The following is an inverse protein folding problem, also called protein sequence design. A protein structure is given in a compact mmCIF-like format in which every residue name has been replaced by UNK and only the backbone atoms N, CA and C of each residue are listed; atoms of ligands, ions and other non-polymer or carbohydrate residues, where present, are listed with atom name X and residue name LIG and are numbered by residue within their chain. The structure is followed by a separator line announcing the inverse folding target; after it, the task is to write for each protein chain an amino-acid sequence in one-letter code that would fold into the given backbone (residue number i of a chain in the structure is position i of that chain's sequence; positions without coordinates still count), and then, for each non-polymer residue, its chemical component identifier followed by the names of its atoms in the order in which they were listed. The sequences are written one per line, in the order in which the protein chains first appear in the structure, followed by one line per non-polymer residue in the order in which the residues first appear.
data_IF_713499398844
#
_entry.id   IF_713499398844
#
_cell.length_a   1.000
_cell.length_b   1.000
_cell.length_c   1.000
_cell.angle_alpha   90.00
_cell.angle_beta   90.00
_cell.angle_gamma   90.00
#
_symmetry.space_group_name_H-M   'P 1'
#
loop_
_entity.id
_entity.type
_entity.pdbx_description
1 polymer ?
#
# COMPACT_ATOMS: atom_id res chain seq x y z
N UNK A 1 2.51 41.07 25.91
CA UNK A 1 1.89 39.98 24.20
C UNK A 1 1.40 41.00 23.53
N UNK A 2 2.04 41.29 22.37
CA UNK A 2 1.41 41.81 21.03
C UNK A 2 0.87 40.35 20.57
N UNK A 3 -0.69 40.80 20.51
CA UNK A 3 -1.52 39.75 19.42
C UNK A 3 -1.34 39.66 18.16
N UNK A 4 -2.02 38.36 17.71
CA UNK A 4 -1.43 38.00 16.38
C UNK A 4 -1.93 38.21 14.97
N UNK A 5 -1.08 38.68 14.18
CA UNK A 5 -1.35 38.83 12.80
C UNK A 5 -1.59 38.23 11.35
N UNK A 6 -2.86 38.40 11.14
CA UNK A 6 -3.36 37.61 9.85
C UNK A 6 -2.14 37.27 9.10
N UNK A 7 -2.13 36.20 8.12
CA UNK A 7 -1.09 36.02 7.32
C UNK A 7 -2.02 36.92 5.58
N UNK A 8 -1.00 37.72 5.28
CA UNK A 8 -1.44 39.17 4.39
C UNK A 8 -1.30 37.45 2.63
N UNK A 9 -2.37 37.64 2.05
CA UNK A 9 -2.38 36.67 0.98
C UNK A 9 -1.40 37.31 -0.08
N UNK A 10 -0.77 36.11 -0.67
CA UNK A 10 0.36 36.42 -1.56
C UNK A 10 -0.40 37.18 -2.80
N UNK A 11 0.23 38.70 -3.06
CA UNK A 11 -0.16 39.41 -3.96
C UNK A 11 0.10 38.48 -5.53
N UNK A 12 -0.74 38.43 -6.49
CA UNK A 12 -0.39 38.08 -7.65
C UNK A 12 0.54 38.59 -8.66
N UNK A 13 0.80 40.27 -8.17
CA UNK A 13 1.94 40.77 -8.98
C UNK A 13 3.45 40.08 -8.23
N UNK A 14 3.34 39.89 -6.85
CA UNK A 14 4.84 39.15 -6.72
C UNK A 14 4.66 38.04 -7.15
N UNK A 15 3.72 37.16 -7.30
CA UNK A 15 4.13 36.28 -7.87
C UNK A 15 4.84 35.80 -9.48
N UNK A 16 4.18 37.12 -10.22
CA UNK A 16 4.73 37.42 -11.33
C UNK A 16 6.42 37.63 -11.80
N UNK A 17 6.31 38.83 -10.78
CA UNK A 17 7.90 39.11 -10.40
C UNK A 17 8.62 38.00 -10.37
N UNK A 18 8.22 36.86 -8.82
CA UNK A 18 8.89 35.92 -8.62
C UNK A 18 9.32 34.75 -9.62
N UNK A 19 8.49 34.99 -10.93
CA UNK A 19 8.41 33.89 -12.08
C UNK A 19 9.82 34.46 -13.19
N UNK A 20 9.38 36.01 -13.11
CA UNK A 20 10.27 36.73 -13.88
C UNK A 20 11.80 36.72 -13.58
N UNK A 21 11.86 36.45 -12.14
CA UNK A 21 13.48 36.89 -11.76
C UNK A 21 14.14 35.38 -11.88
N UNK A 22 13.23 34.30 -11.96
CA UNK A 22 13.29 33.14 -11.74
C UNK A 22 13.78 32.65 -13.60
N UNK A 23 13.11 33.18 -14.49
CA UNK A 23 13.26 33.07 -15.68
C UNK A 23 14.64 33.76 -16.23
N UNK A 24 15.11 35.16 -15.60
CA UNK A 24 16.14 35.47 -15.93
C UNK A 24 17.50 35.11 -15.44
N UNK A 25 17.31 34.47 -14.15
CA UNK A 25 18.49 33.28 -13.61
C UNK A 25 18.83 32.26 -14.72
N UNK A 26 17.68 31.89 -15.11
CA UNK A 26 17.65 30.79 -16.40
C UNK A 26 18.42 31.05 -17.51
N UNK A 27 18.61 32.36 -17.96
CA UNK A 27 18.93 33.40 -18.90
C UNK A 27 20.49 33.36 -18.91
N UNK A 28 20.87 33.90 -17.86
CA UNK A 28 22.35 33.32 -17.80
C UNK A 28 23.39 32.29 -17.03
N UNK A 29 23.30 31.45 -17.66
CA UNK A 29 23.83 30.13 -17.26
C UNK A 29 24.47 30.18 -18.35
N UNK A 30 26.05 29.85 -19.01
CA UNK A 30 26.54 29.96 -20.25
C UNK A 30 26.30 28.45 -21.09
N UNK A 31 25.82 28.42 -22.46
CA UNK A 31 25.40 27.78 -23.07
C UNK A 31 26.37 26.60 -23.42
N UNK A 32 26.39 25.07 -22.62
CA UNK A 32 26.87 24.37 -23.03
C UNK A 32 26.71 23.43 -24.93
N UNK A 33 27.57 22.99 -25.41
CA UNK A 33 27.91 22.12 -26.39
C UNK A 33 27.11 21.53 -27.00
N UNK A 34 26.27 21.40 -27.65
CA UNK A 34 25.31 20.55 -28.95
C UNK A 34 25.29 19.12 -28.64
N UNK A 35 24.96 18.45 -27.98
CA UNK A 35 25.75 17.01 -28.03
C UNK A 35 25.57 15.79 -26.97
N UNK A 36 24.05 15.91 -26.21
CA UNK A 36 23.89 15.19 -25.42
C UNK A 36 22.27 15.14 -25.27
N UNK A 37 21.41 14.75 -26.23
CA UNK A 37 20.22 14.41 -26.29
C UNK A 37 19.90 13.10 -25.63
N UNK A 38 20.21 12.50 -24.29
CA UNK A 38 19.70 11.45 -24.09
C UNK A 38 19.41 11.46 -22.42
N UNK A 39 20.49 12.14 -21.55
CA UNK A 39 20.59 11.74 -20.58
C UNK A 39 19.66 12.63 -19.35
N UNK A 40 18.37 13.56 -19.55
CA UNK A 40 17.53 14.13 -18.55
C UNK A 40 16.14 13.47 -17.92
N UNK A 41 16.13 11.73 -18.40
CA UNK A 41 14.77 10.71 -18.21
C UNK A 41 15.65 10.11 -17.13
N UNK A 42 16.69 10.32 -16.94
CA UNK A 42 17.31 9.40 -15.85
C UNK A 42 18.23 9.88 -14.92
N UNK A 43 17.94 11.53 -14.45
CA UNK A 43 18.42 11.85 -13.10
C UNK A 43 17.28 12.70 -12.06
N UNK A 44 16.20 11.70 -12.48
CA UNK A 44 15.02 12.47 -11.59
C UNK A 44 14.94 11.17 -10.75
N UNK A 45 15.71 9.87 -11.07
CA UNK A 45 15.55 8.85 -10.15
C UNK A 45 17.08 9.10 -9.23
N UNK A 46 17.89 10.04 -9.69
CA UNK A 46 19.13 9.73 -9.41
C UNK A 46 19.23 10.87 -7.87
N UNK A 47 18.31 11.06 -7.09
CA UNK A 47 19.02 11.84 -6.03
C UNK A 47 18.02 11.47 -4.76
N UNK A 48 18.59 9.84 -5.11
CA UNK A 48 18.07 9.85 -3.42
C UNK A 48 19.74 9.88 -3.41
N UNK A 49 19.78 11.03 -1.66
CA UNK A 49 21.05 11.42 -1.33
C UNK A 49 20.64 10.17 -0.21
N UNK A 50 22.49 9.78 -1.02
CA UNK A 50 23.03 8.65 0.26
C UNK A 50 23.65 9.44 1.11
N UNK A 51 22.41 10.05 2.18
CA UNK A 51 23.36 10.05 3.32
C UNK A 51 24.12 9.32 3.77
N UNK A 52 25.62 8.90 4.24
CA UNK A 52 26.25 8.04 4.39
C UNK A 52 26.43 7.72 5.97
N UNK A 53 25.72 8.70 6.64
CA UNK A 53 25.10 8.49 8.02
C UNK A 53 24.15 7.53 8.34
N UNK A 54 24.30 6.20 7.94
CA UNK A 54 23.67 5.26 8.48
C UNK A 54 22.86 5.24 10.05
N UNK A 55 22.54 6.21 10.32
CA UNK A 55 22.25 6.51 12.05
C UNK A 55 21.29 4.96 12.74
N UNK A 56 22.58 4.75 13.42
CA UNK A 56 22.14 3.85 14.01
C UNK A 56 20.56 3.84 15.59
N UNK A 57 19.54 3.16 14.78
CA UNK A 57 18.93 3.51 15.79
C UNK A 57 19.29 2.81 17.29
N UNK A 58 18.82 3.29 18.76
CA UNK A 58 19.25 2.13 19.85
C UNK A 58 19.28 0.88 19.54
N UNK A 59 19.16 0.15 19.14
CA UNK A 59 19.20 -1.22 18.44
C UNK A 59 20.46 -1.50 18.09
N UNK A 60 21.53 -0.74 16.93
CA UNK A 60 22.80 -1.20 16.70
C UNK A 60 22.56 -1.88 15.16
N UNK A 61 21.12 -1.45 14.41
CA UNK A 61 20.95 -1.75 12.98
C UNK A 61 20.94 -0.67 12.41
N UNK A 62 22.02 -1.13 10.87
CA UNK A 62 22.03 0.25 10.17
C UNK A 62 20.64 0.22 9.13
N UNK A 63 20.33 1.08 8.94
CA UNK A 63 18.61 1.50 8.70
C UNK A 63 18.78 2.20 7.69
N UNK A 64 18.34 1.85 6.57
CA UNK A 64 17.91 2.87 5.32
C UNK A 64 16.69 3.78 5.41
N UNK A 65 16.61 5.16 5.47
CA UNK A 65 15.47 5.92 5.41
C UNK A 65 14.77 6.08 3.94
N UNK A 66 14.01 5.94 3.44
CA UNK A 66 13.55 6.03 2.09
C UNK A 66 12.07 7.48 2.43
N UNK A 67 12.58 8.02 1.15
CA UNK A 67 11.24 9.65 1.13
C UNK A 67 12.33 10.47 2.21
N UNK A 68 12.80 10.15 2.51
CA UNK A 68 13.59 11.54 3.48
C UNK A 68 13.57 13.21 2.67
N UNK A 69 12.89 14.00 3.16
CA UNK A 69 12.69 15.19 2.50
C UNK A 69 13.83 16.18 3.15
N UNK A 70 14.60 16.95 2.22
CA UNK A 70 15.93 18.15 2.88
C UNK A 70 15.07 19.08 3.70
N UNK A 71 14.86 19.13 4.71
CA UNK A 71 14.63 20.47 5.19
C UNK A 71 14.49 20.42 7.21
N UNK A 72 15.21 21.46 7.75
CA UNK A 72 15.05 21.94 9.02
C UNK A 72 14.02 22.09 9.88
N UNK A 73 12.82 20.90 9.74
CA UNK A 73 11.31 20.88 10.92
C UNK A 73 11.21 19.66 11.35
N UNK A 74 10.72 19.90 12.47
CA UNK A 74 11.01 19.22 13.99
C UNK A 74 10.52 17.63 13.78
N UNK A 75 8.83 17.90 12.38
CA UNK A 75 8.47 16.47 12.38
C UNK A 75 8.72 15.94 10.95
N UNK A 76 9.40 16.57 10.13
CA UNK A 76 9.60 16.55 8.14
C UNK A 76 9.68 15.07 7.95
N UNK A 77 10.16 14.40 9.26
CA UNK A 77 11.04 12.75 8.71
C UNK A 77 10.24 11.82 9.49
N UNK A 78 9.34 12.02 10.04
CA UNK A 78 8.68 11.57 11.77
C UNK A 78 7.83 9.74 11.01
N UNK A 79 7.51 10.25 9.50
CA UNK A 79 7.03 8.97 9.14
C UNK A 79 7.77 8.43 7.77
N UNK A 80 8.82 8.59 7.39
CA UNK A 80 10.07 8.31 7.00
C UNK A 80 10.00 7.20 6.79
N UNK A 81 10.17 5.85 5.81
CA UNK A 81 10.21 4.42 5.64
C UNK A 81 11.19 4.39 6.10
N UNK A 82 11.68 3.55 7.18
CA UNK A 82 13.16 2.85 7.40
C UNK A 82 12.84 1.49 7.34
N UNK A 83 14.07 1.08 6.73
CA UNK A 83 13.97 -0.63 6.17
C UNK A 83 15.52 -1.00 6.50
N UNK A 84 16.04 -2.30 6.86
CA UNK A 84 17.36 -2.41 7.19
C UNK A 84 17.94 -2.23 6.13
N UNK A 85 19.45 -2.14 6.12
CA UNK A 85 20.57 -1.72 4.66
C UNK A 85 20.87 -2.91 4.60
N UNK A 86 20.90 -3.46 3.45
CA UNK A 86 21.27 -4.50 2.83
C UNK A 86 23.06 -3.98 2.68
N UNK A 87 24.12 -5.05 2.32
CA UNK A 87 24.89 -5.21 1.99
C UNK A 87 24.95 -4.48 0.57
N UNK A 88 26.14 -4.41 -0.13
CA UNK A 88 26.54 -4.04 -1.57
C UNK A 88 26.55 -5.09 -2.30
N UNK A 89 27.15 -5.96 -1.42
CA UNK A 89 27.53 -6.80 -1.76
C UNK A 89 26.19 -8.17 -2.27
N UNK A 90 25.36 -8.18 -1.18
CA UNK A 90 23.90 -8.49 -1.44
C UNK A 90 23.18 -7.91 -2.62
N UNK A 91 23.28 -6.45 -2.78
CA UNK A 91 22.24 -5.71 -3.75
C UNK A 91 23.50 -6.30 -4.73
N UNK A 92 23.96 -6.22 -5.08
CA UNK A 92 25.03 -7.03 -6.31
C UNK A 92 24.35 -8.17 -6.81
N UNK A 93 24.77 -9.05 -5.67
CA UNK A 93 24.18 -10.51 -6.31
C UNK A 93 22.90 -10.79 -6.80
N UNK A 94 21.58 -9.67 -6.37
CA UNK A 94 20.21 -9.68 -6.01
C UNK A 94 20.13 -9.37 -7.61
N UNK A 95 20.85 -8.30 -7.86
CA UNK A 95 21.30 -7.48 -9.26
C UNK A 95 21.44 -8.61 -10.80
N UNK A 96 22.62 -9.69 -10.53
CA UNK A 96 23.06 -10.09 -10.88
C UNK A 96 21.83 -11.25 -11.47
N UNK A 97 21.31 -11.45 -10.09
CA UNK A 97 20.09 -12.71 -10.60
C UNK A 97 18.93 -12.61 -11.10
N UNK A 98 18.47 -11.07 -10.71
CA UNK A 98 17.49 -10.62 -11.75
C UNK A 98 18.04 -10.88 -13.02
N UNK A 99 18.83 -10.37 -13.66
CA UNK A 99 19.31 -10.56 -14.92
C UNK A 99 19.06 -11.74 -15.48
N UNK A 100 19.29 -12.56 -15.01
CA UNK A 100 19.18 -14.25 -15.31
C UNK A 100 18.21 -14.62 -16.10
N UNK A 101 17.92 -15.36 -17.52
CA UNK A 101 16.81 -15.51 -18.12
C UNK A 101 15.32 -16.12 -17.10
N UNK A 102 14.73 -15.85 -17.11
CA UNK A 102 13.30 -16.75 -16.32
C UNK A 102 12.90 -18.09 -17.37
N UNK A 103 13.70 -19.12 -16.18
CA UNK A 103 13.58 -20.61 -17.19
C UNK A 103 11.98 -20.87 -16.49
N UNK A 104 11.51 -21.64 -17.49
CA UNK A 104 9.54 -22.02 -17.30
C UNK A 104 10.10 -23.02 -16.55
N UNK A 105 9.20 -23.41 -15.82
CA UNK A 105 9.27 -24.27 -14.22
C UNK A 105 8.12 -24.95 -14.57
N UNK A 106 8.10 -26.40 -14.92
CA UNK A 106 6.67 -27.44 -14.44
C UNK A 106 5.71 -26.86 -14.01
N UNK A 107 4.43 -27.01 -13.86
CA UNK A 107 3.04 -26.77 -12.82
C UNK A 107 3.26 -27.83 -12.07
N UNK A 108 3.64 -28.67 -11.28
CA UNK A 108 4.29 -29.42 -10.45
C UNK A 108 4.96 -28.82 -9.94
N UNK A 109 5.91 -27.57 -9.89
CA UNK A 109 6.91 -26.94 -9.29
C UNK A 109 6.43 -25.64 -8.79
N UNK A 110 4.88 -25.40 -9.50
CA UNK A 110 4.79 -23.86 -9.36
C UNK A 110 3.90 -23.97 -8.11
N UNK A 111 3.49 -25.13 -7.98
CA UNK A 111 2.79 -25.32 -6.71
C UNK A 111 3.70 -25.13 -5.48
N UNK A 112 2.75 -24.16 -4.64
CA UNK A 112 3.10 -23.58 -3.34
C UNK A 112 2.90 -24.29 -2.00
N UNK A 113 3.66 -25.05 -1.36
CA UNK A 113 3.48 -26.02 -0.24
C UNK A 113 2.11 -25.30 0.98
N UNK A 114 1.47 -25.92 1.22
CA UNK A 114 0.31 -25.26 2.02
C UNK A 114 0.79 -24.80 3.20
N UNK A 115 2.47 -25.18 3.81
CA UNK A 115 2.40 -24.60 4.74
C UNK A 115 2.74 -23.06 5.38
N UNK A 116 1.84 -22.13 6.14
CA UNK A 116 1.79 -20.58 6.00
C UNK A 116 3.11 -19.90 5.99
N UNK A 117 3.38 -19.50 4.95
CA UNK A 117 5.48 -18.64 5.12
C UNK A 117 5.26 -17.76 6.60
N UNK A 118 4.64 -18.05 7.78
CA UNK A 118 4.83 -17.66 8.68
C UNK A 118 5.17 -18.58 9.62
N UNK A 119 6.84 -18.08 9.87
CA UNK A 119 6.86 -18.68 11.54
C UNK A 119 6.37 -18.33 12.59
N UNK A 120 5.94 -19.49 13.31
CA UNK A 120 5.65 -19.08 14.59
C UNK A 120 5.78 -17.98 15.67
N UNK A 121 7.25 -18.03 15.44
CA UNK A 121 8.01 -17.13 16.38
C UNK A 121 8.07 -15.80 15.99
N UNK A 122 7.66 -15.79 14.21
CA UNK A 122 8.25 -14.10 13.87
C UNK A 122 6.37 -13.26 13.94
N UNK A 123 6.28 -12.98 14.90
CA UNK A 123 4.96 -12.13 15.45
C UNK A 123 5.73 -10.62 14.92
N UNK A 124 4.38 -9.72 15.01
CA UNK A 124 4.07 -8.40 14.75
C UNK A 124 4.52 -7.66 16.06
N UNK A 125 4.81 -6.41 16.47
CA UNK A 125 5.05 -5.58 17.43
C UNK A 125 4.00 -5.22 18.15
N UNK A 126 3.26 -5.90 19.57
CA UNK A 126 2.09 -5.14 19.83
C UNK A 126 2.45 -3.90 20.62
N UNK A 127 1.28 -3.23 20.85
CA UNK A 127 1.81 -2.13 21.40
C UNK A 127 1.46 -2.49 23.18
N UNK A 128 2.50 -2.37 23.95
CA UNK A 128 2.32 -2.21 25.50
C UNK A 128 1.32 -1.66 26.09
N UNK A 129 0.67 -2.15 27.22
CA UNK A 129 0.14 -1.78 27.89
C UNK A 129 0.30 -0.56 28.30
N UNK A 130 -0.68 0.45 28.19
CA UNK A 130 -0.34 2.06 28.86
C UNK A 130 -2.00 2.08 29.40
N UNK A 131 -1.54 3.20 30.22
CA UNK A 131 -3.06 3.56 31.14
C UNK A 131 -2.85 5.48 31.01
N UNK A 132 -4.33 6.08 31.09
CA UNK A 132 -4.24 7.26 30.96
C UNK A 132 -3.13 8.49 31.94
N UNK A 133 -3.12 7.73 33.13
CA UNK A 133 -2.41 8.08 34.36
C UNK A 133 -0.43 8.49 33.75
N UNK A 134 -0.24 8.10 33.05
CA UNK A 134 1.29 7.82 32.29
C UNK A 134 1.22 9.17 31.43
N UNK A 135 2.45 10.09 31.36
CA UNK A 135 2.27 11.11 30.55
C UNK A 135 2.82 10.77 29.40
N UNK A 136 2.91 11.61 28.69
CA UNK A 136 2.91 11.99 26.93
C UNK A 136 4.50 11.28 26.98
N UNK A 137 5.86 11.23 27.47
CA UNK A 137 7.30 11.51 27.56
C UNK A 137 7.54 9.78 27.82
N UNK A 138 6.91 9.41 29.32
CA UNK A 138 7.05 8.18 29.94
C UNK A 138 5.90 6.98 28.58
N UNK A 139 5.20 7.58 27.93
CA UNK A 139 4.52 6.42 27.20
C UNK A 139 5.56 6.44 25.96
N UNK A 140 5.75 7.44 25.26
CA UNK A 140 6.81 7.48 24.17
C UNK A 140 7.77 6.66 24.60
N UNK A 141 8.79 6.62 25.75
CA UNK A 141 9.78 5.92 26.00
C UNK A 141 9.67 4.44 26.27
N UNK A 142 8.37 4.14 26.93
CA UNK A 142 7.70 2.78 26.96
C UNK A 142 7.54 1.67 25.65
N UNK A 143 6.69 3.09 24.71
CA UNK A 143 6.80 2.24 23.71
C UNK A 143 8.37 2.22 22.88
N UNK A 144 9.43 2.90 23.35
CA UNK A 144 10.65 3.07 22.42
C UNK A 144 11.06 1.79 22.78
N UNK A 145 11.31 1.55 24.25
CA UNK A 145 12.08 0.39 24.81
C UNK A 145 11.55 -1.15 24.27
N UNK A 146 10.02 -1.11 24.69
CA UNK A 146 9.57 -2.45 23.78
C UNK A 146 9.91 -2.90 22.29
N UNK A 147 9.93 -1.77 21.21
CA UNK A 147 9.93 -1.73 20.21
C UNK A 147 11.43 -2.20 20.16
N UNK A 148 12.54 -1.25 20.18
CA UNK A 148 13.96 -1.57 20.52
C UNK A 148 14.05 -2.99 20.93
N UNK A 149 13.40 -3.67 21.77
CA UNK A 149 13.49 -5.02 22.13
C UNK A 149 13.05 -5.77 21.08
N UNK A 150 11.60 -5.96 20.92
CA UNK A 150 11.02 -6.64 19.68
C UNK A 150 12.06 -6.68 18.45
N UNK A 151 13.01 -5.40 17.95
CA UNK A 151 13.90 -5.87 17.16
C UNK A 151 15.03 -6.59 17.39
N UNK A 152 15.86 -6.05 18.26
CA UNK A 152 16.88 -6.92 19.21
C UNK A 152 16.39 -8.64 18.82
N UNK A 153 15.16 -8.94 19.60
CA UNK A 153 14.95 -10.10 19.54
C UNK A 153 14.60 -11.21 18.16
N UNK A 154 13.71 -10.11 17.18
CA UNK A 154 13.94 -10.70 16.15
C UNK A 154 14.62 -10.80 15.30
N UNK A 155 15.86 -9.91 15.51
CA UNK A 155 17.54 -10.08 14.79
C UNK A 155 18.46 -11.30 15.68
N UNK A 156 18.19 -11.73 17.21
CA UNK A 156 18.62 -12.40 17.62
C UNK A 156 18.45 -13.88 17.08
N UNK A 157 16.95 -14.33 16.63
CA UNK A 157 16.51 -15.29 15.97
C UNK A 157 16.82 -15.84 14.89
N UNK A 158 16.32 -14.75 13.57
CA UNK A 158 16.27 -14.89 12.49
C UNK A 158 17.41 -14.13 11.71
N UNK A 159 18.35 -14.54 10.88
CA UNK A 159 19.48 -14.11 10.13
C UNK A 159 18.62 -13.08 9.50
N UNK A 160 19.59 -11.95 8.76
CA UNK A 160 19.11 -10.74 7.92
C UNK A 160 18.75 -11.42 6.49
N UNK A 161 19.33 -12.39 6.23
CA UNK A 161 19.16 -13.07 4.92
C UNK A 161 17.96 -13.74 5.04
N UNK A 162 18.00 -14.11 6.04
CA UNK A 162 16.20 -14.96 5.60
C UNK A 162 15.00 -14.53 6.32
N UNK A 163 15.27 -13.17 6.71
CA UNK A 163 13.96 -12.27 6.56
C UNK A 163 13.76 -10.90 5.62
N UNK A 164 12.04 -11.16 5.16
CA UNK A 164 11.55 -10.30 4.53
C UNK A 164 11.77 -8.93 4.61
N UNK A 165 11.78 -7.81 4.25
CA UNK A 165 11.68 -6.64 4.48
C UNK A 165 10.34 -6.02 5.11
N UNK A 166 10.71 -5.65 6.34
CA UNK A 166 9.67 -4.77 7.39
C UNK A 166 9.94 -3.82 7.88
N UNK A 167 9.30 -2.79 8.37
CA UNK A 167 9.10 -1.60 8.72
C UNK A 167 9.81 -1.82 10.31
N UNK A 168 11.12 -0.46 9.82
CA UNK A 168 12.14 -0.52 11.74
C UNK A 168 11.33 0.52 12.22
N UNK A 169 10.65 1.52 11.48
CA UNK A 169 10.24 2.95 12.55
C UNK A 169 8.67 2.53 13.35
N UNK A 170 8.92 2.96 14.36
CA UNK A 170 8.18 2.94 15.39
C UNK A 170 6.92 3.47 15.23
N UNK A 171 7.36 4.72 14.91
CA UNK A 171 5.78 5.34 13.90
C UNK A 171 5.11 5.02 13.05
N UNK A 172 5.59 4.28 12.33
CA UNK A 172 4.35 3.55 11.49
C UNK A 172 3.55 2.37 12.38
N UNK A 173 4.53 1.61 13.04
CA UNK A 173 3.80 0.21 14.55
C UNK A 173 2.61 1.40 15.02
N UNK A 174 2.86 2.64 15.79
CA UNK A 174 2.05 3.50 16.00
C UNK A 174 0.72 4.12 15.50
N UNK A 175 0.86 3.57 14.26
CA UNK A 175 -0.37 4.10 13.08
C UNK A 175 -1.22 3.12 13.24
N UNK A 176 -0.59 1.86 13.34
CA UNK A 176 -1.27 0.57 12.95
C UNK A 176 -2.08 0.09 14.20
N UNK A 177 -1.32 0.09 15.71
CA UNK A 177 -1.69 0.34 16.93
C UNK A 177 -2.96 1.43 16.86
N UNK A 178 -2.95 2.43 16.80
CA UNK A 178 -4.10 3.32 16.86
C UNK A 178 -5.48 3.40 15.72
N UNK A 179 -4.97 2.54 14.82
CA UNK A 179 -5.48 2.24 14.20
C UNK A 179 -6.17 1.03 14.53
N UNK A 180 -5.88 -0.32 14.98
CA UNK A 180 -6.37 -1.71 15.68
C UNK A 180 -6.87 -1.02 17.34
N UNK A 181 -7.08 0.00 17.75
CA UNK A 181 -7.36 0.64 18.97
C UNK A 181 -8.90 1.42 18.81
N UNK A 182 -8.94 1.92 17.61
CA UNK A 182 -10.12 3.46 17.63
C UNK A 182 -11.46 2.11 16.75
N UNK A 183 -11.02 0.95 15.91
CA UNK A 183 -11.83 0.57 15.14
C UNK A 183 -12.30 -0.52 15.48
N UNK A 184 -13.60 -0.48 15.00
CA UNK A 184 -14.86 -1.55 15.93
C UNK A 184 -14.31 -2.74 14.68
N UNK A 185 -14.44 -2.21 13.15
CA UNK A 185 -14.03 -3.31 12.31
C UNK A 185 -13.02 -3.24 12.07
N UNK A 186 -11.89 -4.71 11.59
CA UNK A 186 -10.51 -4.20 10.72
C UNK A 186 -10.59 -4.50 9.17
N UNK A 187 -10.80 -4.11 8.10
CA UNK A 187 -10.43 -4.27 7.16
C UNK A 187 -9.04 -4.17 6.34
N UNK A 188 -8.89 -5.48 6.33
CA UNK A 188 -7.28 -6.50 5.60
C UNK A 188 -7.43 -6.27 4.62
N UNK A 189 -6.84 -5.85 3.25
CA UNK A 189 -6.62 -5.98 1.81
C UNK A 189 -5.44 -6.53 1.39
N UNK A 190 -5.92 -7.64 1.12
CA UNK A 190 -4.96 -8.58 0.01
C UNK A 190 -4.96 -8.35 -1.40
N UNK A 191 -3.64 -8.84 -1.94
CA UNK A 191 -3.86 -8.93 -3.78
C UNK A 191 -4.05 -10.63 -4.00
N UNK A 192 -5.11 -10.59 -4.56
CA UNK A 192 -5.09 -12.32 -4.73
C UNK A 192 -4.44 -13.32 -5.44
N UNK A 193 -3.09 -12.78 -6.11
CA UNK A 193 -2.24 -13.10 -6.44
C UNK A 193 -1.33 -14.67 -5.38
N UNK A 194 -1.33 -13.86 -4.22
CA UNK A 194 -0.44 -14.11 -3.17
C UNK A 194 -1.39 -14.22 -1.79
N UNK A 195 -2.59 -14.43 -1.49
CA UNK A 195 -3.32 -13.57 -0.28
C UNK A 195 -2.43 -15.04 0.53
N UNK A 196 -1.73 -15.79 0.30
CA UNK A 196 -1.66 -16.37 1.71
C UNK A 196 -0.24 -15.82 2.61
N UNK A 197 0.72 -15.53 1.38
CA UNK A 197 2.15 -14.50 1.78
C UNK A 197 1.89 -13.02 2.00
N UNK A 198 0.72 -12.73 1.87
CA UNK A 198 0.01 -10.79 2.25
C UNK A 198 -1.11 -10.88 3.96
N UNK A 199 -1.43 -12.18 3.71
CA UNK A 199 -2.25 -12.52 4.88
C UNK A 199 -1.76 -13.13 6.35
N UNK A 200 -1.17 -12.06 7.59
CA UNK A 200 -0.58 -12.70 8.88
C UNK A 200 -1.38 -13.30 9.28
N UNK A 201 -1.35 -14.64 9.64
CA UNK A 201 -1.71 -15.10 10.88
C UNK A 201 -2.12 -14.35 12.20
N UNK A 202 -0.87 -14.07 12.78
CA UNK A 202 -0.66 -13.84 14.05
C UNK A 202 -1.43 -12.24 14.00
N UNK A 203 -1.79 -11.73 13.13
CA UNK A 203 -2.74 -10.37 13.11
C UNK A 203 -3.93 -10.82 13.24
N UNK A 204 -4.58 -11.84 12.63
CA UNK A 204 -5.75 -12.46 12.83
C UNK A 204 -6.13 -12.64 14.06
N UNK A 205 -5.75 -13.31 14.93
CA UNK A 205 -4.76 -14.34 16.12
C UNK A 205 -5.32 -12.83 16.97
N UNK A 206 -4.67 -11.70 17.08
CA UNK A 206 -4.34 -10.59 17.97
C UNK A 206 -5.90 -9.86 17.78
N UNK A 207 -6.51 -9.46 16.46
CA UNK A 207 -7.61 -9.05 16.46
C UNK A 207 -8.70 -9.74 16.61
N UNK A 208 -8.72 -10.94 16.43
CA UNK A 208 -10.11 -11.68 16.88
C UNK A 208 -9.91 -12.13 18.16
N UNK A 209 -8.91 -12.76 18.64
CA UNK A 209 -8.75 -13.60 19.84
C UNK A 209 -8.31 -12.63 21.34
N UNK A 210 -7.47 -11.62 20.65
CA UNK A 210 -6.92 -10.74 21.68
C UNK A 210 -7.74 -9.27 21.87
N UNK A 211 -7.91 -8.41 20.59
CA UNK A 211 -8.86 -7.78 20.71
C UNK A 211 -10.31 -7.98 20.71
N UNK A 212 -10.81 -8.84 20.39
CA UNK A 212 -12.69 -9.50 20.42
C UNK A 212 -13.33 -8.25 19.35
N UNK A 213 -12.76 -8.06 18.34
CA UNK A 213 -13.13 -7.11 17.21
C UNK A 213 -13.05 -8.05 16.09
N UNK A 214 -13.95 -7.76 14.48
CA UNK A 214 -14.40 -7.69 13.87
C UNK A 214 -13.47 -7.66 12.49
N UNK A 215 -13.12 -8.59 11.71
CA UNK A 215 -11.98 -8.50 10.69
C UNK A 215 -12.99 -8.80 9.67
N UNK A 216 -12.08 -8.18 8.40
CA UNK A 216 -13.31 -8.48 6.81
C UNK A 216 -11.75 -8.98 6.16
N UNK A 217 -11.51 -9.31 5.16
CA UNK A 217 -10.48 -9.50 4.27
C UNK A 217 -11.33 -9.16 2.94
N UNK A 218 -10.30 -8.93 2.55
CA UNK A 218 -11.08 -8.23 0.85
C UNK A 218 -9.86 -8.61 -0.25
N UNK A 219 -10.03 -9.86 -0.67
CA UNK A 219 -9.49 -10.26 -1.32
C UNK A 219 -9.71 -8.97 -2.95
N UNK A 220 -8.44 -8.13 -3.11
CA UNK A 220 -8.80 -6.91 -4.50
C UNK A 220 -7.75 -7.74 -5.61
N UNK A 221 -8.43 -7.60 -6.38
CA UNK A 221 -7.76 -7.87 -8.34
C UNK A 221 -8.05 -9.14 -8.68
N UNK A 222 -9.50 -9.18 -8.22
CA UNK A 222 -9.86 -10.37 -8.73
C UNK A 222 -9.65 -10.94 -9.96
N UNK A 223 -10.34 -9.77 -11.02
CA UNK A 223 -9.96 -9.59 -12.07
C UNK A 223 -8.53 -10.64 -12.73
N UNK A 224 -7.54 -10.47 -12.23
CA UNK A 224 -6.15 -10.93 -12.49
C UNK A 224 -5.79 -12.53 -11.98
N UNK A 225 -6.94 -13.25 -11.07
CA UNK A 225 -6.86 -14.70 -11.17
C UNK A 225 -8.48 -15.27 -11.72
N UNK A 226 -8.65 -16.52 -12.46
CA UNK A 226 -9.25 -17.29 -12.96
C UNK A 226 -10.51 -17.77 -11.57
N UNK A 227 -12.03 -17.47 -12.19
CA UNK A 227 -12.84 -17.86 -11.39
C UNK A 227 -13.02 -19.37 -10.38
N UNK A 228 -12.62 -19.75 -10.54
CA UNK A 228 -12.54 -21.42 -9.94
C UNK A 228 -11.44 -20.63 -8.73
N UNK A 229 -10.00 -20.38 -9.34
CA UNK A 229 -8.86 -19.96 -8.35
C UNK A 229 -9.44 -18.88 -6.80
N UNK A 230 -10.04 -17.71 -7.61
CA UNK A 230 -10.82 -16.68 -6.22
C UNK A 230 -11.91 -17.61 -5.85
N UNK A 231 -12.79 -18.74 -5.87
CA UNK A 231 -13.34 -19.34 -5.12
C UNK A 231 -12.80 -20.41 -4.31
N UNK A 232 -11.57 -21.06 -4.58
CA UNK A 232 -10.82 -21.72 -4.13
C UNK A 232 -10.43 -21.16 -3.12
N UNK A 233 -9.41 -19.74 -2.85
CA UNK A 233 -9.45 -18.84 -2.24
C UNK A 233 -10.07 -18.32 -1.08
N UNK A 234 -11.30 -18.12 -1.49
CA UNK A 234 -12.43 -17.83 -0.40
C UNK A 234 -12.62 -19.14 0.03
N UNK A 235 -12.97 -19.94 -0.28
CA UNK A 235 -13.17 -21.23 0.18
C UNK A 235 -12.09 -21.67 1.69
N UNK A 236 -11.18 -21.64 0.97
CA UNK A 236 -9.54 -21.78 1.71
C UNK A 236 -9.40 -20.97 2.74
N UNK A 237 -9.86 -19.77 2.98
CA UNK A 237 -9.84 -18.42 4.18
C UNK A 237 -10.69 -19.25 4.95
N UNK A 238 -11.99 -19.08 4.74
CA UNK A 238 -13.27 -19.62 5.47
C UNK A 238 -12.93 -20.67 6.29
N UNK A 239 -12.19 -21.62 5.91
CA UNK A 239 -11.79 -23.13 6.27
C UNK A 239 -10.81 -22.96 7.42
N UNK A 240 -9.26 -21.92 7.10
CA UNK A 240 -8.73 -21.53 8.10
C UNK A 240 -9.36 -20.94 8.99
N UNK A 241 -9.82 -19.84 8.49
CA UNK A 241 -10.21 -18.65 9.53
C UNK A 241 -11.85 -18.56 9.86
N UNK A 242 -12.51 -19.43 10.43
CA UNK A 242 -13.77 -19.39 10.78
C UNK A 242 -14.75 -18.22 10.86
N UNK A 243 -13.72 -17.27 11.94
CA UNK A 243 -14.60 -15.68 12.34
C UNK A 243 -14.01 -14.74 11.21
N UNK A 244 -12.90 -15.25 9.96
CA UNK A 244 -13.14 -13.99 9.24
C UNK A 244 -13.89 -14.09 8.41
N UNK A 245 -14.90 -12.83 7.94
CA UNK A 245 -15.61 -12.67 6.66
C UNK A 245 -14.38 -12.17 5.44
N UNK A 246 -14.79 -12.94 4.40
CA UNK A 246 -14.09 -12.77 3.18
C UNK A 246 -14.52 -12.38 2.19
N UNK A 247 -14.37 -11.29 1.29
CA UNK A 247 -15.10 -10.34 0.34
C UNK A 247 -14.30 -10.36 -0.85
N UNK A 248 -14.71 -9.91 -1.95
CA UNK A 248 -13.78 -9.99 -2.96
C UNK A 248 -13.92 -8.78 -3.96
N UNK A 249 -13.14 -8.42 -4.12
CA UNK A 249 -13.55 -6.96 -5.24
C UNK A 249 -12.26 -6.61 -6.09
N UNK A 250 -12.74 -5.64 -7.12
CA UNK A 250 -12.42 -5.64 -8.20
C UNK A 250 -12.42 -4.35 -8.87
N UNK A 251 -11.55 -2.84 -8.89
CA UNK A 251 -12.26 -1.73 -9.80
C UNK A 251 -12.38 -2.05 -11.39
N UNK A 252 -12.11 -3.02 -11.77
CA UNK A 252 -12.67 -3.34 -13.18
C UNK A 252 -13.21 -4.64 -13.14
N UNK A 253 -14.49 -4.48 -12.88
CA UNK A 253 -15.18 -5.85 -13.66
C UNK A 253 -15.51 -5.64 -14.91
N UNK A 254 -13.97 -6.53 -15.15
CA UNK A 254 -14.04 -6.56 -16.93
C UNK A 254 -14.63 -7.63 -17.95
N UNK A 255 -16.04 -8.15 -17.22
CA UNK A 255 -16.83 -9.82 -17.80
C UNK A 255 -17.68 -9.19 -18.24
N UNK A 256 -17.84 -7.58 -18.61
CA UNK A 256 -18.32 -7.15 -20.44
C UNK A 256 -17.92 -7.44 -21.07
N UNK A 257 -16.56 -8.20 -20.95
CA UNK A 257 -15.78 -8.33 -22.55
C UNK A 257 -16.15 -9.89 -23.05
N UNK A 258 -17.48 -9.34 -24.14
CA UNK A 258 -17.86 -10.54 -25.28
C UNK A 258 -17.29 -11.96 -25.08
N UNK A 259 -17.97 -12.70 -25.24
CA UNK A 259 -17.53 -14.08 -25.55
C UNK A 259 -16.55 -14.06 -26.96
N UNK A 260 -15.61 -14.92 -26.89
CA UNK A 260 -14.50 -15.02 -28.09
C UNK A 260 -15.13 -15.80 -29.04
N UNK A 261 -16.95 -15.15 -29.67
CA UNK A 261 -17.35 -15.09 -31.27
C UNK A 261 -16.35 -14.02 -32.22
N UNK A 262 -16.00 -14.53 -33.35
CA UNK A 262 -15.81 -13.87 -34.13
C UNK A 262 -14.06 -13.51 -33.76
N UNK A 263 -13.27 -14.62 -34.18
CA UNK A 263 -11.89 -14.69 -34.78
C UNK A 263 -12.01 -14.13 -36.17
N UNK A 264 -12.01 -12.98 -36.39
CA UNK A 264 -11.31 -12.71 -38.27
C UNK A 264 -11.03 -11.54 -37.90
N UNK A 265 -9.49 -11.85 -38.69
CA UNK A 265 -9.04 -10.19 -38.38
C UNK A 265 -8.02 -9.95 -37.18
N UNK A 266 -6.50 -10.68 -37.45
CA UNK A 266 -5.38 -10.62 -36.72
C UNK A 266 -4.70 -9.29 -36.20
N UNK A 267 -5.65 -9.02 -35.38
CA UNK A 267 -5.38 -7.42 -34.64
C UNK A 267 -5.98 -7.38 -33.31
N UNK A 268 -5.33 -8.26 -32.05
CA UNK A 268 -6.07 -7.78 -30.51
C UNK A 268 -5.90 -6.28 -30.45
N UNK A 269 -6.67 -5.74 -30.69
CA UNK A 269 -7.37 -3.77 -29.92
C UNK A 269 -7.95 -4.27 -28.85
N UNK A 270 -7.08 -4.77 -27.71
CA UNK A 270 -7.86 -4.48 -26.54
C UNK A 270 -8.36 -3.44 -26.40
N UNK A 271 -9.70 -2.96 -26.63
CA UNK A 271 -9.94 -1.03 -26.31
C UNK A 271 -10.37 -0.87 -25.10
N UNK A 272 -9.27 -0.61 -24.24
CA UNK A 272 -9.85 0.43 -22.84
C UNK A 272 -11.22 1.13 -22.95
N UNK A 273 -12.43 0.75 -22.96
CA UNK A 273 -13.73 1.78 -22.70
C UNK A 273 -13.89 2.06 -21.38
N UNK A 274 -13.92 3.05 -20.82
CA UNK A 274 -14.56 3.36 -19.53
C UNK A 274 -13.84 3.96 -18.44
N UNK A 275 -14.09 5.19 -18.06
CA UNK A 275 -13.93 5.64 -16.97
C UNK A 275 -14.03 4.52 -15.50
N UNK A 276 -13.28 5.09 -14.59
CA UNK A 276 -13.41 3.60 -13.90
C UNK A 276 -14.45 4.05 -12.93
N UNK A 277 -15.74 3.32 -13.40
CA UNK A 277 -16.86 3.22 -12.13
C UNK A 277 -16.33 2.73 -11.09
N UNK A 278 -16.87 3.35 -9.92
CA UNK A 278 -16.91 2.53 -8.91
C UNK A 278 -17.38 0.97 -8.38
N UNK A 279 -16.97 0.35 -7.46
CA UNK A 279 -17.10 -1.31 -8.39
C UNK A 279 -18.43 -1.12 -6.72
N UNK A 280 -19.34 -0.53 -7.34
CA UNK A 280 -20.54 -0.50 -6.68
C UNK A 280 -21.29 -1.86 -6.02
N UNK A 281 -21.16 -2.68 -6.85
CA UNK A 281 -21.33 -4.38 -6.05
C UNK A 281 -20.07 -4.75 -4.95
N UNK A 282 -18.77 -4.18 -5.13
CA UNK A 282 -18.21 -4.52 -4.37
C UNK A 282 -18.36 -3.77 -2.68
N UNK A 283 -18.60 -2.34 -2.72
CA UNK A 283 -19.20 -1.32 -1.70
C UNK A 283 -20.18 -2.11 -1.20
N UNK A 284 -21.35 -2.59 -1.99
CA UNK A 284 -22.73 -3.05 -1.67
C UNK A 284 -22.25 -4.12 -0.59
N UNK A 285 -21.15 -5.42 -1.21
CA UNK A 285 -21.02 -6.54 -0.31
C UNK A 285 -20.25 -6.04 0.91
N UNK A 286 -19.46 -4.96 0.87
CA UNK A 286 -18.69 -4.36 1.83
C UNK A 286 -20.06 -3.70 3.06
N UNK A 287 -20.81 -3.37 2.45
CA UNK A 287 -22.17 -2.59 3.54
C UNK A 287 -22.69 -3.59 3.92
N UNK A 288 -23.16 -4.56 3.35
CA UNK A 288 -24.03 -5.59 3.60
C UNK A 288 -23.12 -6.77 4.95
N UNK A 289 -21.91 -6.82 4.65
CA UNK A 289 -20.72 -7.17 5.87
C UNK A 289 -20.73 -6.94 7.27
N UNK A 290 -20.38 -5.64 6.63
CA UNK A 290 -21.19 -4.39 7.78
C UNK A 290 -22.13 -4.36 8.82
N UNK A 291 -23.20 -4.62 7.74
CA UNK A 291 -24.57 -4.93 8.43
C UNK A 291 -24.59 -5.75 9.35
N UNK A 292 -24.12 -6.94 8.70
CA UNK A 292 -24.47 -8.59 9.45
C UNK A 292 -23.89 -8.44 10.96
N UNK A 293 -22.38 -7.90 10.99
CA UNK A 293 -21.36 -7.78 12.08
C UNK A 293 -22.76 -6.39 13.26
N UNK A 294 -22.36 -5.50 12.79
CA UNK A 294 -23.12 -4.62 13.43
C UNK A 294 -24.54 -4.97 14.26
N UNK A 295 -25.29 -5.48 13.28
CA UNK A 295 -26.67 -6.45 13.55
C UNK A 295 -27.62 -5.37 14.36
N UNK A 296 -27.92 -3.97 13.59
CA UNK A 296 -28.46 -2.83 13.65
C UNK A 296 -27.67 -2.07 15.21
N UNK A 297 -27.09 -2.25 16.10
CA UNK A 297 -26.29 -1.58 16.46
C UNK A 297 -25.50 -0.04 16.54
N UNK A 298 -25.15 0.07 14.98
CA UNK A 298 -25.41 1.34 14.97
C UNK A 298 -25.75 1.41 13.80
N UNK A 299 -25.79 3.09 13.40
CA UNK A 299 -27.12 3.76 12.39
C UNK A 299 -25.82 3.86 10.84
N UNK A 300 -26.34 2.67 9.73
CA UNK A 300 -25.37 2.48 8.75
C UNK A 300 -26.29 3.51 7.20
N UNK A 301 -27.32 4.47 7.93
CA UNK A 301 -27.93 5.17 6.75
C UNK A 301 -27.44 5.81 5.69
N UNK A 302 -26.36 6.51 6.22
CA UNK A 302 -25.50 7.39 5.56
C UNK A 302 -24.40 6.90 4.42
N UNK A 303 -23.96 5.63 4.76
CA UNK A 303 -23.79 4.84 3.77
C UNK A 303 -24.63 4.04 2.83
N UNK A 304 -25.21 4.01 2.97
CA UNK A 304 -26.73 3.11 1.96
C UNK A 304 -26.93 4.14 1.04
N UNK A 305 -27.00 5.62 1.47
CA UNK A 305 -27.56 6.35 0.50
C UNK A 305 -26.16 7.01 -0.49
N UNK A 306 -25.13 6.86 0.09
CA UNK A 306 -23.77 7.34 -0.47
C UNK A 306 -23.81 6.07 -1.55
N UNK A 307 -24.38 5.23 -1.09
CA UNK A 307 -24.09 3.27 -2.13
C UNK A 307 -24.59 3.69 -3.49
N UNK A 308 -26.16 4.00 -2.71
CA UNK A 308 -27.18 4.16 -3.71
C UNK A 308 -27.03 4.95 -4.56
N UNK A 309 -26.80 6.16 -4.31
CA UNK A 309 -26.13 7.47 -4.55
C UNK A 309 -25.52 7.08 -6.20
N UNK A 310 -24.24 6.59 -5.81
CA UNK A 310 -23.25 6.04 -6.59
C UNK A 310 -23.55 5.00 -7.79
N UNK A 311 -24.42 4.00 -7.29
CA UNK A 311 -24.88 3.33 -7.89
C UNK A 311 -26.27 3.74 -9.29
N UNK A 312 -26.70 4.77 -8.45
CA UNK A 312 -27.78 5.57 -9.83
C UNK A 312 -27.08 6.55 -10.43
N UNK A 313 -25.74 6.91 -10.09
CA UNK A 313 -25.04 8.04 -11.42
C UNK A 313 -24.69 7.74 -12.69
N UNK A 314 -25.64 7.12 -13.60
CA UNK A 314 -25.36 7.51 -14.74
C UNK A 314 -24.34 8.42 -15.55
N UNK A 315 -23.45 7.83 -15.79
CA UNK A 315 -22.54 8.81 -16.93
C UNK A 315 -22.72 8.85 -18.20
N UNK A 316 -22.28 10.09 -18.87
CA UNK A 316 -22.96 10.22 -20.18
C UNK A 316 -22.38 9.58 -21.08
N UNK A 317 -21.32 8.82 -20.91
CA UNK A 317 -20.65 8.17 -22.15
C UNK A 317 -21.59 6.34 -22.50
N UNK A 318 -22.43 6.33 -21.86
CA UNK A 318 -22.98 4.96 -22.15
C UNK A 318 -24.05 4.99 -23.58
N UNK A 319 -24.06 6.33 -24.08
CA UNK A 319 -24.78 6.79 -25.33
C UNK A 319 -24.19 6.67 -26.58
N UNK A 320 -21.61 6.41 -26.34
CA UNK A 320 -21.86 6.90 -27.44
C UNK A 320 -21.12 5.33 -28.67
N UNK A 321 -22.60 5.56 -29.19
CA UNK A 321 -22.73 4.42 -30.51
C UNK A 321 -21.26 5.40 -31.58
N UNK A 322 -20.06 4.39 -31.87
CA UNK A 322 -18.84 4.92 -32.65
C UNK A 322 -19.23 4.53 -34.05
N UNK A 323 -19.39 5.67 -34.59
CA UNK A 323 -19.85 5.33 -36.35
C UNK A 323 -18.80 3.79 -36.91
N UNK A 324 -19.19 3.49 -37.93
CA UNK A 324 -18.74 2.44 -39.00
C UNK A 324 -18.05 3.21 -39.69
N UNK A 325 -16.65 3.11 -39.62
CA UNK A 325 -15.75 3.66 -40.98
C UNK A 325 -15.81 3.12 -42.45
N UNK A 326 -16.65 3.48 -43.19
CA UNK A 326 -16.50 3.23 -44.49
C UNK A 326 -15.09 2.37 -45.04
N UNK A 327 -15.26 1.27 -45.57
CA UNK A 327 -13.81 1.12 -47.12
C UNK A 327 -13.76 1.39 -47.76
N UNK A 328 -12.59 1.91 -48.14
CA UNK A 328 -12.27 2.51 -49.34
C UNK A 328 -11.40 1.79 -49.94
#
# INVERSE_FOLDING_TARGET
MPQGGRKVPFSGKAKKQQIQAKKGRKRSEPERPAGAFGERSMRHVRSVHESEDGESDGSGIKVHKINQQPGKGKNLNRYAIHFQQETKEGIEAQKELARKQLVHIPENELEVERSLPFPAELDFPKRPPWDSSMSAADLETNEHEYFDGYLKNVQKKFPASELSYFEMNIETWRQLWRVLEMSDIVLFIVDIRFPIYLFPPSLYEFVIKTLKKDMILVLNKIDLAPAPLVLAWKHYFKNAYPELQVLTFTAYPGYNLRDPSDKEGGLQVRRRRGKMRMAAEGAEQLLNACENIVSGQVDLSSWHKKVAEELNTVYEDDNLIVGKTLEV
#
